data_IF_339318688642
#
_entry.id   IF_339318688642
#
_cell.length_a   1.000
_cell.length_b   1.000
_cell.length_c   1.000
_cell.angle_alpha   90.00
_cell.angle_beta   90.00
_cell.angle_gamma   90.00
#
_symmetry.space_group_name_H-M   'P 1'
#
loop_
_entity.id
_entity.type
_entity.pdbx_description
1 polymer ?
#
# COMPACT_ATOMS: atom_id res chain seq x y z
N UNK A 1 21.90 8.82 -7.49
CA UNK A 1 20.95 8.25 -6.89
C UNK A 1 21.21 7.11 -6.45
N UNK A 2 20.84 5.91 -7.44
CA UNK A 2 21.00 5.08 -7.42
C UNK A 2 21.79 4.28 -6.95
N UNK A 3 23.58 4.78 -7.52
CA UNK A 3 25.08 4.68 -6.81
C UNK A 3 24.96 4.61 -5.79
N UNK A 4 24.84 6.00 -4.87
CA UNK A 4 24.71 6.65 -3.22
C UNK A 4 23.34 5.34 -2.92
N UNK A 5 22.64 4.75 -3.00
CA UNK A 5 21.90 3.96 -2.31
C UNK A 5 22.41 2.69 -2.56
N UNK A 6 22.96 1.95 -3.47
CA UNK A 6 23.89 1.02 -3.48
C UNK A 6 24.84 0.77 -2.41
N UNK A 7 25.66 1.85 -2.83
CA UNK A 7 26.87 1.81 -1.65
C UNK A 7 26.13 2.28 0.16
N UNK A 8 25.49 2.53 0.42
CA UNK A 8 24.68 2.43 1.20
C UNK A 8 24.23 1.21 1.77
N UNK A 9 23.27 0.60 0.87
CA UNK A 9 23.31 -0.96 1.22
C UNK A 9 24.48 -1.99 1.19
N UNK A 10 25.58 -1.83 0.30
CA UNK A 10 26.90 -2.28 1.02
C UNK A 10 27.43 -2.29 2.32
N UNK A 11 27.15 -1.11 2.99
CA UNK A 11 28.13 -0.75 3.90
C UNK A 11 26.83 -1.08 4.84
N UNK A 12 25.72 -1.32 4.68
CA UNK A 12 24.86 -1.91 5.92
C UNK A 12 25.51 -3.23 5.72
N UNK A 13 25.66 -3.99 4.95
CA UNK A 13 25.43 -5.47 4.76
C UNK A 13 26.98 -5.96 5.03
N UNK A 14 28.21 -5.10 4.45
CA UNK A 14 29.94 -5.16 5.34
C UNK A 14 29.92 -5.21 6.91
N UNK A 15 28.70 -4.16 7.38
CA UNK A 15 28.60 -4.24 9.40
C UNK A 15 28.01 -5.28 9.23
N UNK A 16 26.89 -5.49 9.14
CA UNK A 16 26.04 -7.37 9.39
C UNK A 16 27.25 -8.31 9.00
N UNK A 17 28.21 -8.04 8.05
CA UNK A 17 29.24 -9.13 7.99
C UNK A 17 30.10 -9.30 9.21
N UNK A 18 30.76 -8.01 9.18
CA UNK A 18 31.81 -7.86 10.32
C UNK A 18 31.27 -8.16 11.58
N UNK A 19 29.68 -7.68 12.18
CA UNK A 19 29.48 -8.43 13.27
C UNK A 19 28.59 -9.94 13.42
N UNK A 20 29.29 -10.54 12.15
CA UNK A 20 28.68 -12.06 12.30
C UNK A 20 27.00 -12.08 12.31
N UNK A 21 26.41 -11.04 11.65
CA UNK A 21 24.92 -11.06 11.85
C UNK A 21 24.22 -11.05 10.47
N UNK A 22 24.90 -11.30 9.22
CA UNK A 22 24.61 -11.42 8.22
C UNK A 22 23.67 -12.81 7.93
N UNK A 23 23.70 -13.82 8.44
CA UNK A 23 23.47 -14.92 7.98
C UNK A 23 22.27 -15.42 9.06
N UNK A 24 22.07 -14.48 10.32
CA UNK A 24 20.63 -14.53 10.30
C UNK A 24 19.77 -13.39 10.60
N UNK A 25 20.23 -12.38 9.86
CA UNK A 25 19.26 -11.49 9.31
C UNK A 25 18.59 -11.67 7.86
N UNK A 26 17.28 -11.05 8.08
CA UNK A 26 16.10 -10.84 6.88
C UNK A 26 16.21 -9.72 6.34
N UNK A 27 17.18 -9.34 4.78
CA UNK A 27 16.51 -8.08 4.55
C UNK A 27 15.77 -7.74 3.49
N UNK A 28 15.08 -6.64 3.56
CA UNK A 28 13.77 -6.76 2.80
C UNK A 28 14.07 -5.35 1.71
N UNK A 29 14.04 -5.21 0.77
CA UNK A 29 14.16 -3.90 -0.15
C UNK A 29 12.50 -3.59 -0.39
N UNK A 30 12.15 -2.47 -0.65
CA UNK A 30 10.41 -2.03 -0.36
C UNK A 30 10.68 -0.63 -0.60
N UNK A 31 10.01 0.09 -2.33
CA UNK A 31 9.54 1.00 -2.30
C UNK A 31 8.35 1.74 -2.21
N UNK A 32 7.76 2.72 -1.79
CA UNK A 32 6.40 2.92 -1.78
C UNK A 32 5.71 3.13 -3.12
N UNK A 33 6.77 4.13 -4.35
CA UNK A 33 6.73 4.21 -5.67
C UNK A 33 7.74 4.19 -6.45
N UNK A 34 7.79 4.31 -7.44
CA UNK A 34 8.89 4.94 -8.67
C UNK A 34 8.59 6.25 -8.72
N UNK A 35 9.79 6.93 -9.48
CA UNK A 35 10.36 8.28 -9.90
C UNK A 35 9.88 8.10 -11.48
N UNK A 36 9.43 9.30 -11.44
CA UNK A 36 9.65 10.55 -12.78
C UNK A 36 10.71 10.16 -13.57
N UNK A 37 11.33 10.11 -14.62
CA UNK A 37 12.37 10.02 -15.23
C UNK A 37 13.47 11.78 -15.01
N UNK A 38 12.84 12.85 -14.52
CA UNK A 38 13.49 14.10 -14.22
C UNK A 38 13.15 14.81 -12.84
N UNK A 39 13.29 14.02 -12.26
CA UNK A 39 14.03 14.95 -10.52
C UNK A 39 15.30 15.52 -10.28
N UNK A 40 15.36 16.49 -9.73
CA UNK A 40 16.60 17.11 -8.90
C UNK A 40 16.49 16.74 -7.49
N UNK A 41 17.17 15.46 -7.00
CA UNK A 41 17.31 15.34 -5.86
C UNK A 41 17.83 16.22 -4.30
N UNK A 42 18.16 17.31 -5.10
CA UNK A 42 18.52 18.35 -4.05
C UNK A 42 18.04 19.71 -3.86
N UNK A 43 16.34 19.60 -4.58
CA UNK A 43 15.24 20.55 -4.49
C UNK A 43 14.43 19.47 -4.08
N UNK A 44 14.43 18.16 -3.17
CA UNK A 44 13.31 17.62 -2.76
C UNK A 44 12.75 18.39 -1.29
N UNK A 45 13.74 19.32 -0.99
CA UNK A 45 12.75 19.80 0.44
C UNK A 45 13.14 18.73 2.15
N UNK A 46 12.14 18.93 2.57
CA UNK A 46 12.11 18.24 3.84
C UNK A 46 11.55 16.55 2.96
N UNK A 47 11.74 15.87 3.32
CA UNK A 47 11.48 14.90 3.07
C UNK A 47 10.29 14.53 3.90
N UNK A 48 8.73 14.42 3.56
CA UNK A 48 7.30 14.09 3.97
C UNK A 48 7.60 12.07 4.71
N UNK A 49 8.79 11.21 4.33
CA UNK A 49 8.65 10.09 4.96
C UNK A 49 8.51 10.19 6.71
N UNK A 50 7.91 8.57 7.14
CA UNK A 50 7.53 8.82 8.61
C UNK A 50 8.22 7.33 8.92
N UNK A 51 8.91 7.39 9.94
CA UNK A 51 10.02 5.74 10.34
C UNK A 51 8.56 4.97 10.80
N UNK A 52 8.74 3.87 10.08
CA UNK A 52 7.18 3.11 10.49
C UNK A 52 7.40 1.67 11.28
N UNK A 53 9.39 1.65 11.54
CA UNK A 53 9.72 0.13 12.05
C UNK A 53 9.39 0.24 13.88
N UNK A 54 8.53 1.03 14.67
CA UNK A 54 8.33 0.35 15.65
C UNK A 54 6.71 -0.20 15.26
N UNK A 55 6.43 0.38 14.50
CA UNK A 55 5.16 -0.38 14.09
C UNK A 55 4.96 -1.61 13.54
N UNK A 56 6.06 -1.93 12.65
CA UNK A 56 5.93 -3.09 12.43
C UNK A 56 6.58 -4.01 12.76
N UNK A 57 7.50 -3.82 13.88
CA UNK A 57 8.51 -4.33 14.23
C UNK A 57 7.94 -5.02 16.20
N UNK A 58 7.04 -3.88 16.61
CA UNK A 58 6.76 -4.34 17.70
C UNK A 58 5.68 -3.88 18.28
N UNK A 59 4.54 -3.96 17.26
CA UNK A 59 2.87 -3.52 17.32
C UNK A 59 2.43 -2.24 17.78
N UNK A 60 3.41 -1.21 17.64
CA UNK A 60 3.26 0.33 18.25
C UNK A 60 1.53 0.86 17.53
N UNK A 61 1.10 1.36 17.49
CA UNK A 61 0.21 2.42 16.81
C UNK A 61 1.24 2.70 15.61
N UNK A 62 0.56 2.85 14.05
CA UNK A 62 1.34 3.70 13.04
C UNK A 62 1.35 5.53 13.55
N UNK A 63 2.69 5.58 13.50
CA UNK A 63 2.44 7.13 13.97
C UNK A 63 1.98 7.82 12.01
N UNK A 64 2.07 6.84 10.90
CA UNK A 64 1.04 7.24 9.90
C UNK A 64 -0.37 7.76 9.78
N UNK A 65 -1.09 8.79 9.74
CA UNK A 65 -2.26 8.76 9.87
C UNK A 65 -2.91 9.14 8.45
N UNK A 66 -2.42 9.50 7.39
CA UNK A 66 -2.18 9.70 5.90
C UNK A 66 -1.93 8.85 5.03
N UNK A 67 -2.48 8.31 3.80
CA UNK A 67 -1.89 7.91 2.57
C UNK A 67 -2.57 8.07 1.86
N UNK A 68 -1.70 8.91 1.00
CA UNK A 68 -2.07 9.47 -0.52
C UNK A 68 -2.10 7.68 -1.54
N UNK A 69 -3.67 7.70 -2.02
CA UNK A 69 -3.92 6.76 -2.66
C UNK A 69 -3.46 6.44 -3.80
N UNK A 70 -3.78 8.11 -4.35
CA UNK A 70 -3.72 8.91 -5.69
C UNK A 70 -3.36 9.90 -6.13
N UNK A 71 -2.42 10.24 -7.05
CA UNK A 71 -2.40 11.56 -7.46
C UNK A 71 -2.44 11.69 -9.19
N UNK A 72 -3.51 12.67 -9.84
CA UNK A 72 -2.98 12.39 -11.24
C UNK A 72 -3.18 14.05 -11.56
N UNK A 73 -2.08 15.20 -12.02
CA UNK A 73 -2.59 16.08 -11.78
C UNK A 73 -3.13 16.46 -13.50
N UNK A 74 -2.60 15.63 -14.33
CA UNK A 74 -3.24 15.57 -15.85
C UNK A 74 -4.58 15.58 -16.13
N UNK A 75 -4.70 14.64 -15.46
CA UNK A 75 -6.66 14.29 -15.34
C UNK A 75 -7.36 15.54 -14.23
N UNK A 76 -6.48 15.84 -13.14
CA UNK A 76 -7.02 16.83 -11.92
C UNK A 76 -7.87 16.00 -10.81
N UNK A 77 -7.33 14.61 -10.48
CA UNK A 77 -7.73 13.48 -9.62
C UNK A 77 -6.64 13.10 -8.83
N UNK A 78 -7.36 12.90 -7.23
CA UNK A 78 -6.74 13.18 -6.17
C UNK A 78 -7.40 11.72 -5.39
N UNK A 79 -6.71 11.24 -4.37
CA UNK A 79 -7.39 10.36 -3.75
C UNK A 79 -6.58 10.21 -2.36
N UNK A 80 -6.79 10.75 -1.12
CA UNK A 80 -6.27 10.51 0.09
C UNK A 80 -6.68 10.33 1.33
N UNK A 81 -6.49 8.80 1.83
CA UNK A 81 -6.70 8.56 3.12
C UNK A 81 -6.45 9.53 4.11
N UNK A 82 -7.09 10.16 4.96
CA UNK A 82 -6.49 10.67 6.65
C UNK A 82 -7.55 10.09 7.48
N UNK A 83 -6.68 9.36 8.37
CA UNK A 83 -7.52 8.50 9.89
C UNK A 83 -8.75 7.58 9.04
N UNK A 84 -9.84 8.01 9.46
CA UNK A 84 -10.80 7.35 9.30
C UNK A 84 -11.38 7.66 8.03
N UNK A 85 -11.13 9.14 7.41
CA UNK A 85 -11.60 9.21 5.92
C UNK A 85 -11.39 9.09 4.93
N UNK A 86 -11.56 8.79 4.19
CA UNK A 86 -11.14 8.85 2.55
C UNK A 86 -11.79 9.79 1.40
N UNK A 87 -11.06 10.93 1.23
CA UNK A 87 -11.02 11.51 -0.11
C UNK A 87 -10.93 11.58 -1.06
N UNK A 88 -11.79 11.80 -2.15
CA UNK A 88 -11.67 11.38 -3.39
C UNK A 88 -11.68 12.60 -4.09
N UNK A 89 -10.86 13.16 -4.92
CA UNK A 89 -11.15 14.43 -5.36
C UNK A 89 -11.17 13.90 -6.97
N UNK A 90 -12.10 15.26 -7.89
CA UNK A 90 -11.90 14.98 -9.42
C UNK A 90 -13.56 15.06 -9.86
N UNK A 91 -13.37 14.89 -11.23
CA UNK A 91 -14.49 15.03 -11.93
C UNK A 91 -14.50 13.41 -12.70
N UNK A 92 -15.48 12.93 -11.77
CA UNK A 92 -15.61 11.85 -12.78
C UNK A 92 -16.95 11.46 -13.91
N UNK A 93 -16.49 11.59 -15.01
CA UNK A 93 -17.36 11.27 -16.49
C UNK A 93 -17.81 10.10 -16.81
N UNK A 94 -17.47 9.37 -16.30
CA UNK A 94 -17.35 7.88 -16.70
C UNK A 94 -17.34 7.17 -15.23
N UNK A 95 -18.89 6.16 -15.19
CA UNK A 95 -18.85 5.39 -14.35
C UNK A 95 -17.81 4.11 -14.20
N UNK A 96 -16.27 4.45 -13.51
CA UNK A 96 -15.45 3.29 -13.60
C UNK A 96 -15.51 2.82 -12.23
N UNK A 97 -16.63 1.56 -12.37
CA UNK A 97 -16.26 0.75 -11.52
C UNK A 97 -15.25 -0.02 -10.96
N UNK A 98 -13.95 0.62 -11.38
CA UNK A 98 -12.41 0.21 -10.51
C UNK A 98 -11.59 1.28 -11.86
N UNK A 99 -10.44 1.77 -11.36
CA UNK A 99 -9.53 2.16 -12.20
C UNK A 99 -9.32 0.76 -12.77
N UNK A 100 -8.37 0.43 -13.99
CA UNK A 100 -8.02 -0.55 -13.88
C UNK A 100 -6.31 -0.32 -13.72
N UNK A 101 -5.95 -1.36 -12.84
CA UNK A 101 -4.88 -1.29 -12.62
C UNK A 101 -3.76 -1.69 -13.40
N UNK A 102 -2.80 -1.03 -13.63
CA UNK A 102 -1.85 -1.69 -14.52
C UNK A 102 -1.24 -2.85 -14.62
N UNK A 103 -1.72 -3.90 -15.25
CA UNK A 103 -1.71 -5.23 -14.88
C UNK A 103 -2.14 -6.26 -15.54
N UNK A 104 -1.10 -6.94 -16.37
CA UNK A 104 -1.95 -8.11 -17.60
C UNK A 104 -2.90 -9.31 -16.33
N UNK A 105 -3.30 -9.87 -17.24
CA UNK A 105 -4.42 -10.92 -16.84
C UNK A 105 -3.51 -11.76 -16.06
N UNK A 106 -3.72 -11.79 -14.68
CA UNK A 106 -2.75 -12.62 -13.92
C UNK A 106 -3.29 -13.95 -14.29
N UNK A 107 -2.16 -14.99 -14.65
CA UNK A 107 -2.80 -16.30 -15.38
C UNK A 107 -3.34 -17.50 -14.42
N UNK A 108 -3.37 -16.89 -13.23
CA UNK A 108 -3.36 -18.06 -12.13
C UNK A 108 -4.48 -17.65 -11.24
N UNK A 109 -5.71 -18.58 -11.31
CA UNK A 109 -6.87 -18.68 -10.51
C UNK A 109 -6.45 -17.74 -9.06
N UNK A 110 -5.12 -18.66 -8.37
CA UNK A 110 -4.73 -19.36 -6.71
C UNK A 110 -3.71 -18.14 -6.51
N UNK A 111 -4.02 -16.77 -5.80
CA UNK A 111 -3.24 -16.47 -5.60
C UNK A 111 -1.99 -16.51 -4.40
N UNK A 112 -3.06 -18.26 -3.51
CA UNK A 112 -2.58 -18.67 -2.17
C UNK A 112 -1.19 -19.70 -3.21
N UNK A 113 -1.67 -20.37 -3.97
CA UNK A 113 -0.75 -21.17 -4.55
C UNK A 113 0.34 -20.63 -5.25
N UNK A 114 0.59 -19.59 -5.73
CA UNK A 114 1.54 -18.65 -6.41
C UNK A 114 2.52 -18.22 -5.03
N UNK A 115 1.63 -17.91 -4.22
CA UNK A 115 2.73 -17.24 -2.62
C UNK A 115 3.31 -18.58 -2.04
N UNK A 116 2.50 -19.58 -1.99
CA UNK A 116 3.25 -20.77 -1.19
C UNK A 116 4.70 -21.65 -2.53
N UNK A 117 4.21 -21.01 -3.29
CA UNK A 117 5.39 -22.04 -4.38
C UNK A 117 6.70 -20.43 -4.83
N UNK A 118 6.15 -19.13 -4.30
CA UNK A 118 7.18 -18.21 -4.44
C UNK A 118 8.58 -18.86 -3.70
N UNK A 119 9.73 -17.87 -4.47
CA UNK A 119 11.08 -18.42 -3.61
C UNK A 119 11.11 -17.32 -2.18
N UNK A 120 10.21 -16.75 -2.15
CA UNK A 120 10.20 -15.90 -0.67
C UNK A 120 9.71 -17.21 0.23
N UNK A 121 8.29 -17.66 -0.19
CA UNK A 121 8.27 -18.62 0.66
C UNK A 121 9.01 -20.06 0.63
N UNK A 122 9.80 -20.35 -0.31
CA UNK A 122 11.11 -21.10 -0.30
C UNK A 122 11.71 -20.71 0.76
N UNK A 123 12.37 -20.07 1.49
CA UNK A 123 13.23 -19.16 2.08
C UNK A 123 12.96 -19.42 3.45
N UNK A 124 11.16 -18.62 3.15
CA UNK A 124 10.77 -18.93 4.94
C UNK A 124 10.53 -20.22 5.47
N UNK A 125 10.48 -21.43 4.44
CA UNK A 125 10.21 -22.86 5.11
C UNK A 125 11.25 -23.33 5.03
N UNK A 126 12.69 -22.82 4.77
CA UNK A 126 14.13 -23.09 5.41
C UNK A 126 14.33 -22.87 6.77
N UNK A 127 14.18 -20.90 7.03
CA UNK A 127 14.48 -20.78 7.47
C UNK A 127 13.46 -21.26 9.41
N UNK A 128 12.02 -21.42 9.19
CA UNK A 128 11.16 -21.41 9.72
C UNK A 128 10.99 -23.12 10.44
N UNK A 129 11.54 -23.78 9.56
CA UNK A 129 11.76 -25.33 10.07
C UNK A 129 10.46 -25.83 9.40
N UNK A 130 10.30 -26.08 8.53
CA UNK A 130 8.71 -26.61 7.79
C UNK A 130 7.53 -26.09 8.54
N UNK A 131 7.49 -25.32 9.75
CA UNK A 131 6.53 -24.67 10.54
C UNK A 131 5.44 -23.75 9.17
N UNK A 132 4.09 -23.90 9.24
CA UNK A 132 3.25 -23.96 8.06
C UNK A 132 3.48 -21.92 8.13
N UNK A 133 4.27 -21.37 7.42
CA UNK A 133 4.37 -20.00 7.70
C UNK A 133 2.88 -19.44 7.16
N UNK A 134 2.05 -20.05 6.77
CA UNK A 134 0.88 -19.77 5.97
C UNK A 134 -0.37 -19.33 6.18
N UNK A 135 0.13 -20.31 7.53
CA UNK A 135 -1.44 -21.20 7.96
C UNK A 135 -2.52 -20.35 8.28
N UNK A 136 -2.55 -19.32 8.49
CA UNK A 136 -3.16 -17.88 8.86
C UNK A 136 -3.25 -16.89 7.39
N UNK A 137 -3.12 -17.50 6.47
CA UNK A 137 -3.11 -16.24 5.21
C UNK A 137 -4.97 -16.50 4.78
N UNK A 138 -5.48 -17.82 4.73
CA UNK A 138 -6.97 -17.48 3.87
C UNK A 138 -7.67 -16.73 5.19
N UNK A 139 -7.35 -17.14 6.71
CA UNK A 139 -7.83 -16.11 8.07
C UNK A 139 -7.43 -14.59 7.49
N UNK A 140 -6.17 -14.02 7.17
CA UNK A 140 -6.38 -12.46 7.00
C UNK A 140 -6.93 -11.92 6.06
N UNK A 141 -6.78 -13.04 4.67
CA UNK A 141 -7.91 -12.06 3.44
C UNK A 141 -9.06 -12.26 3.67
N UNK A 142 -9.63 -13.18 4.34
CA UNK A 142 -11.37 -13.03 5.21
C UNK A 142 -11.21 -12.15 6.22
N UNK A 143 -10.21 -11.55 6.54
CA UNK A 143 -10.64 -10.84 7.67
C UNK A 143 -10.53 -9.30 7.37
N UNK A 144 -9.27 -9.42 6.03
CA UNK A 144 -9.26 -7.55 5.29
C UNK A 144 -10.83 -7.87 4.25
N UNK A 145 -11.34 -8.74 4.03
CA UNK A 145 -12.24 -8.51 2.86
C UNK A 145 -13.39 -7.99 3.53
N UNK A 146 -14.10 -6.62 2.89
CA UNK A 146 -14.98 -6.08 2.72
C UNK A 146 -16.03 -6.52 2.20
N UNK A 147 -17.01 -6.82 2.03
CA UNK A 147 -18.38 -7.33 1.72
C UNK A 147 -19.55 -6.36 1.85
N UNK A 148 -19.81 -6.30 0.54
CA UNK A 148 -20.67 -4.90 0.09
C UNK A 148 -21.98 -5.55 0.14
N UNK A 149 -23.33 -4.72 -0.28
CA UNK A 149 -24.50 -5.81 -0.82
C UNK A 149 -24.51 -5.32 -2.37
N UNK A 150 -24.47 -6.49 -3.09
CA UNK A 150 -24.46 -6.19 -4.48
C UNK A 150 -25.36 -5.41 -5.36
N UNK A 151 -26.67 -4.51 -4.18
CA UNK A 151 -27.21 -3.64 -4.76
C UNK A 151 -27.22 -2.37 -4.78
N UNK A 152 -26.13 -2.53 -4.03
CA UNK A 152 -25.26 -0.95 -3.62
C UNK A 152 -25.65 -0.17 -4.96
N UNK A 153 -26.51 1.26 -4.17
CA UNK A 153 -26.24 2.31 -5.34
C UNK A 153 -24.46 2.71 -5.37
N UNK A 154 -24.75 3.18 -6.64
CA UNK A 154 -23.31 4.15 -7.37
C UNK A 154 -22.84 4.80 -6.16
N UNK A 155 -21.64 4.21 -5.29
CA UNK A 155 -20.80 5.07 -4.52
C UNK A 155 -20.13 6.69 -5.06
N UNK A 156 -20.11 6.84 -6.50
CA UNK A 156 -19.56 7.81 -6.55
C UNK A 156 -20.95 8.96 -7.73
N UNK A 157 -21.47 9.65 -7.33
CA UNK A 157 -22.34 10.75 -7.99
C UNK A 157 -21.44 11.28 -8.97
N UNK A 158 -22.19 11.35 -10.14
CA UNK A 158 -21.91 12.67 -11.60
C UNK A 158 -21.54 13.75 -11.05
N UNK A 159 -20.73 14.31 -11.67
CA UNK A 159 -20.33 15.68 -11.71
C UNK A 159 -20.04 16.47 -10.20
N UNK A 160 -19.82 15.01 -9.18
CA UNK A 160 -19.46 15.92 -8.17
C UNK A 160 -17.84 15.71 -8.10
N UNK A 161 -17.32 17.24 -7.19
CA UNK A 161 -15.67 17.48 -7.12
C UNK A 161 -15.31 16.53 -6.31
N UNK A 162 -16.13 16.11 -4.89
CA UNK A 162 -15.61 15.47 -3.72
C UNK A 162 -16.05 14.81 -3.36
N UNK A 163 -15.62 13.67 -3.20
CA UNK A 163 -16.13 12.31 -2.12
C UNK A 163 -15.69 12.27 -0.69
N UNK A 164 -16.48 12.34 0.29
CA UNK A 164 -15.75 12.17 1.64
C UNK A 164 -16.66 10.89 2.06
N UNK A 165 -15.54 9.82 2.50
CA UNK A 165 -16.35 8.60 3.47
C UNK A 165 -15.62 8.34 4.78
N UNK A 166 -16.37 8.07 5.56
CA UNK A 166 -15.56 7.82 6.62
C UNK A 166 -15.89 5.89 6.64
N UNK A 167 -14.56 5.76 6.13
CA UNK A 167 -14.50 4.26 6.13
C UNK A 167 -13.88 2.90 7.25
N UNK A 168 -14.42 3.83 8.18
CA UNK A 168 -14.49 3.05 9.44
C UNK A 168 -15.76 2.66 9.82
N UNK A 169 -17.27 3.49 9.44
CA UNK A 169 -18.34 3.42 9.53
C UNK A 169 -18.98 2.95 8.43
N UNK A 170 -18.72 3.03 7.22
CA UNK A 170 -18.86 2.72 5.99
C UNK A 170 -17.43 2.16 4.87
N UNK A 171 -17.07 1.39 5.37
CA UNK A 171 -16.07 -0.04 4.33
C UNK A 171 -16.94 0.25 3.08
N UNK A 172 -17.60 0.42 2.58
CA UNK A 172 -18.21 0.09 1.25
C UNK A 172 -18.32 1.30 0.43
N UNK A 173 -17.79 2.78 1.13
CA UNK A 173 -18.02 3.66 0.73
C UNK A 173 -19.54 4.23 -0.10
N UNK A 174 -20.60 3.84 0.23
CA UNK A 174 -21.74 4.14 0.12
C UNK A 174 -22.56 5.99 0.36
N UNK A 175 -22.06 6.34 1.34
CA UNK A 175 -22.55 7.08 1.75
C UNK A 175 -21.24 8.66 2.19
N UNK A 176 -21.68 9.19 0.59
CA UNK A 176 -20.95 10.38 0.35
C UNK A 176 -20.96 12.08 1.54
N UNK A 177 -19.78 12.39 2.32
CA UNK A 177 -20.54 12.92 3.64
C UNK A 177 -19.58 14.26 2.93
N UNK A 178 -19.31 14.85 1.57
CA UNK A 178 -18.59 15.71 1.07
C UNK A 178 -19.64 17.10 0.96
N UNK A 179 -20.68 16.90 1.15
CA UNK A 179 -22.06 17.94 1.21
C UNK A 179 -22.23 18.48 2.61
N UNK A 180 -22.38 17.43 3.58
CA UNK A 180 -22.80 17.30 4.98
C UNK A 180 -21.51 17.75 5.72
N UNK A 181 -20.10 17.99 5.61
CA UNK A 181 -19.31 18.71 5.84
C UNK A 181 -18.23 19.64 5.01
N UNK A 182 -18.74 20.65 5.41
CA UNK A 182 -18.01 22.06 4.46
C UNK A 182 -17.05 22.16 5.35
N UNK A 183 -16.05 21.77 4.25
CA UNK A 183 -14.54 22.45 5.06
C UNK A 183 -14.00 23.12 5.91
#
# INVERSE_FOLDING_TARGET
MVDALDQSVAAVLEALEAASMLENTIIVFSSDNGAIQRGDVRRLGPVDGIDMWKALNVGKPSPRTEILLNIDPAAGTAALRYQNFKLVAGIYTMSYQRFETPGNDRPYDDLNHLLRQSRAATVLRRLYGKKPVFKKLDRWRREATVTCPDSASSNFAFNVTYHLFDIAQDPCELHNLADEKPG
#
